data_IF_239778011994
#
_entry.id   IF_239778011994
#
_cell.length_a   1.000
_cell.length_b   1.000
_cell.length_c   1.000
_cell.angle_alpha   90.00
_cell.angle_beta   90.00
_cell.angle_gamma   90.00
#
_symmetry.space_group_name_H-M   'P 1'
#
loop_
_entity.id
_entity.type
_entity.pdbx_description
1 polymer ?
#
# COMPACT_ATOMS: atom_id res chain seq x y z
N UNK A 1 -6.29 -52.87 7.81
CA UNK A 1 -5.86 -51.59 7.34
C UNK A 1 -6.07 -50.50 7.72
N UNK A 2 -4.93 -49.54 7.93
CA UNK A 2 -5.06 -48.40 8.62
C UNK A 2 -4.73 -47.27 7.55
N UNK A 3 -5.82 -46.39 7.29
CA UNK A 3 -5.48 -46.16 5.98
C UNK A 3 -5.22 -44.10 6.89
N UNK A 4 -3.57 -44.26 6.78
CA UNK A 4 -3.72 -42.19 7.31
C UNK A 4 -3.97 -41.46 6.54
N UNK A 5 -4.77 -40.08 7.31
CA UNK A 5 -4.93 -39.01 7.04
C UNK A 5 -3.82 -38.38 7.31
N UNK A 6 -2.86 -37.72 5.60
CA UNK A 6 -2.61 -36.83 5.87
C UNK A 6 -2.77 -35.37 6.27
N UNK A 7 -2.16 -34.72 7.80
CA UNK A 7 -2.84 -33.55 8.42
C UNK A 7 -1.49 -32.81 7.76
N UNK A 8 -1.38 -32.21 6.53
CA UNK A 8 -0.79 -31.06 5.75
C UNK A 8 -1.35 -29.99 5.03
N UNK A 9 -2.58 -29.15 5.55
CA UNK A 9 -2.66 -27.91 4.61
C UNK A 9 -3.47 -27.12 5.61
N UNK A 10 -2.88 -26.17 6.22
CA UNK A 10 -2.99 -25.02 6.91
C UNK A 10 -2.80 -23.65 6.15
N UNK A 11 -2.81 -22.66 5.76
CA UNK A 11 -2.06 -21.77 5.50
C UNK A 11 -1.54 -21.01 6.36
N UNK A 12 -0.26 -21.14 5.80
CA UNK A 12 0.62 -20.48 6.71
C UNK A 12 0.89 -18.87 6.53
N UNK A 13 0.08 -18.06 7.00
CA UNK A 13 -0.82 -16.62 6.86
C UNK A 13 -0.65 -16.34 8.43
N UNK A 14 0.34 -16.04 9.65
CA UNK A 14 0.35 -16.06 10.72
C UNK A 14 0.77 -14.16 10.75
N UNK A 15 -0.45 -13.33 11.08
CA UNK A 15 0.23 -12.43 10.89
C UNK A 15 1.74 -11.81 11.81
N UNK A 16 2.45 -10.44 11.41
CA UNK A 16 3.62 -10.32 11.81
C UNK A 16 3.56 -10.45 13.61
N UNK A 17 2.26 -9.56 14.04
CA UNK A 17 1.61 -9.26 15.02
C UNK A 17 2.26 -11.09 16.29
N UNK A 18 1.63 -12.08 15.69
CA UNK A 18 1.09 -12.86 16.13
C UNK A 18 3.11 -13.73 16.28
N UNK A 19 3.77 -13.43 15.01
CA UNK A 19 5.52 -14.09 14.78
C UNK A 19 6.26 -13.43 16.34
N UNK A 20 5.68 -12.17 16.36
CA UNK A 20 6.56 -11.45 17.47
C UNK A 20 6.53 -12.38 18.99
N UNK A 21 5.30 -12.79 19.26
CA UNK A 21 4.74 -13.11 20.58
C UNK A 21 5.56 -14.98 20.88
N UNK A 22 6.09 -15.63 20.17
CA UNK A 22 7.12 -16.73 20.14
C UNK A 22 8.35 -16.87 20.93
N UNK A 23 9.25 -15.67 20.34
CA UNK A 23 10.53 -15.30 20.99
C UNK A 23 10.66 -15.40 22.47
N UNK A 24 11.97 -16.02 22.98
CA UNK A 24 12.52 -15.96 24.53
C UNK A 24 13.05 -14.81 24.43
N UNK A 25 12.64 -14.67 25.72
CA UNK A 25 13.36 -13.50 26.09
C UNK A 25 14.99 -13.18 26.54
N UNK A 26 15.76 -11.84 25.79
CA UNK A 26 16.98 -11.98 26.36
C UNK A 26 17.36 -10.44 27.16
N UNK A 27 16.65 -10.19 28.20
CA UNK A 27 17.29 -9.04 29.24
C UNK A 27 18.42 -7.95 28.40
N UNK A 28 17.09 -6.93 29.08
CA UNK A 28 17.32 -5.68 29.92
C UNK A 28 19.12 -4.44 29.50
N UNK A 29 18.63 -3.48 29.14
CA UNK A 29 19.32 -2.43 29.94
C UNK A 29 18.60 -1.72 30.31
N UNK A 30 18.58 -0.38 30.66
CA UNK A 30 17.57 0.35 31.71
C UNK A 30 18.27 1.77 30.62
N UNK A 31 17.34 2.81 30.94
CA UNK A 31 17.46 4.71 31.05
C UNK A 31 18.00 5.14 31.22
N UNK A 32 18.22 6.13 31.32
CA UNK A 32 17.15 7.82 30.65
C UNK A 32 18.00 8.63 30.38
N UNK A 33 17.07 9.63 29.46
CA UNK A 33 17.45 11.18 30.16
C UNK A 33 16.64 12.10 29.26
N UNK A 34 15.66 12.73 29.88
CA UNK A 34 14.81 13.99 29.38
C UNK A 34 16.05 15.25 29.32
N UNK A 35 15.71 16.38 28.52
CA UNK A 35 15.27 17.60 28.52
C UNK A 35 14.79 18.39 27.85
N UNK A 36 14.14 19.07 27.52
CA UNK A 36 13.03 20.44 27.18
C UNK A 36 14.48 21.27 26.63
N UNK A 37 13.71 21.96 25.45
CA UNK A 37 14.20 23.85 25.61
C UNK A 37 13.18 24.37 24.40
N UNK A 38 12.62 25.42 24.58
CA UNK A 38 12.00 26.31 23.40
C UNK A 38 12.56 26.47 22.05
N UNK A 39 12.42 25.85 20.83
CA UNK A 39 12.47 27.05 19.69
C UNK A 39 11.35 27.93 19.08
N UNK A 40 11.94 29.16 18.68
CA UNK A 40 11.26 30.26 18.36
C UNK A 40 10.89 29.76 16.89
N UNK A 41 9.09 30.53 16.81
CA UNK A 41 8.45 30.18 15.36
C UNK A 41 9.00 30.79 14.33
N UNK A 42 10.23 30.08 13.50
CA UNK A 42 9.95 31.44 11.98
C UNK A 42 8.85 31.29 11.32
N UNK A 43 9.51 33.12 10.55
CA UNK A 43 8.69 33.59 9.81
C UNK A 43 8.45 32.74 8.55
N UNK A 44 7.54 32.90 8.61
CA UNK A 44 6.33 32.18 6.88
C UNK A 44 6.90 32.52 5.39
N UNK A 45 8.14 32.17 5.62
CA UNK A 45 8.62 31.67 3.96
C UNK A 45 7.54 31.11 3.58
N UNK A 46 7.23 32.34 2.02
CA UNK A 46 5.93 30.97 1.36
C UNK A 46 6.75 30.22 0.43
N UNK A 47 6.48 29.13 0.80
CA UNK A 47 6.99 28.14 0.03
C UNK A 47 5.93 27.78 -0.91
N UNK A 48 6.10 27.41 -2.62
CA UNK A 48 4.87 27.12 -3.23
C UNK A 48 4.49 26.14 -2.58
N UNK A 49 3.03 25.96 -2.96
CA UNK A 49 2.85 25.16 -3.08
C UNK A 49 3.27 23.48 -3.72
N UNK A 50 3.55 22.22 -3.39
CA UNK A 50 4.42 20.97 -3.86
C UNK A 50 3.61 21.13 -4.88
N UNK A 51 3.82 21.25 -6.41
CA UNK A 51 3.22 20.91 -7.40
C UNK A 51 3.06 19.26 -7.23
N UNK A 52 1.61 18.86 -6.94
CA UNK A 52 0.91 17.54 -6.97
C UNK A 52 1.14 16.88 -7.56
N UNK A 53 2.06 15.95 -7.40
CA UNK A 53 2.36 14.95 -8.02
C UNK A 53 0.59 14.07 -8.50
N UNK A 54 0.47 14.64 -9.85
CA UNK A 54 -0.49 13.73 -10.50
C UNK A 54 -0.66 12.21 -10.38
N UNK A 55 -2.03 12.33 -9.54
CA UNK A 55 -2.63 11.12 -9.03
C UNK A 55 -2.94 9.91 -9.99
N UNK A 56 -2.81 10.18 -11.42
CA UNK A 56 -2.87 9.34 -12.31
C UNK A 56 -1.63 8.59 -11.98
N UNK A 57 -2.06 6.75 -11.98
CA UNK A 57 -1.22 5.98 -12.54
C UNK A 57 -0.91 5.81 -14.30
N UNK A 58 0.03 6.00 -14.35
CA UNK A 58 0.41 6.02 -15.72
C UNK A 58 -0.01 4.84 -16.38
N UNK A 59 -0.28 4.54 -17.32
CA UNK A 59 -1.06 3.95 -18.49
C UNK A 59 0.10 3.09 -19.40
N UNK A 60 0.68 2.42 -19.43
CA UNK A 60 1.28 1.62 -19.95
C UNK A 60 0.59 1.16 -21.54
N UNK A 61 1.59 1.21 -22.09
CA UNK A 61 1.48 1.41 -24.11
C UNK A 61 0.40 0.54 -23.97
N UNK A 62 0.16 -0.62 -24.30
CA UNK A 62 -0.95 -1.33 -24.71
C UNK A 62 -2.41 -1.49 -24.07
N UNK A 63 -2.61 -1.05 -22.68
CA UNK A 63 -3.39 0.27 -21.91
C UNK A 63 -4.57 1.30 -23.06
N UNK A 64 -2.93 1.85 -22.98
CA UNK A 64 -3.08 3.41 -24.00
C UNK A 64 -3.94 3.15 -25.70
N UNK A 65 -3.50 1.79 -25.92
CA UNK A 65 -3.89 1.51 -27.40
C UNK A 65 -5.24 0.98 -27.48
N UNK A 66 -5.22 0.38 -26.29
CA UNK A 66 -6.62 -0.42 -26.14
C UNK A 66 -7.50 0.50 -25.91
N UNK A 67 -7.18 1.80 -25.38
CA UNK A 67 -8.25 2.62 -24.78
C UNK A 67 -8.42 3.62 -26.27
N UNK A 68 -7.42 3.62 -26.67
CA UNK A 68 -7.69 4.45 -27.93
C UNK A 68 -8.22 3.89 -29.14
N UNK A 69 -8.43 2.50 -29.35
CA UNK A 69 -8.65 1.70 -30.09
C UNK A 69 -10.42 2.07 -30.15
N UNK A 70 -10.98 1.97 -28.95
CA UNK A 70 -12.35 2.03 -28.35
C UNK A 70 -12.81 3.55 -29.05
N UNK A 71 -12.10 4.43 -28.43
CA UNK A 71 -12.25 5.76 -28.46
C UNK A 71 -12.52 6.11 -30.01
N UNK A 72 -11.36 5.39 -30.74
CA UNK A 72 -11.27 6.77 -31.64
C UNK A 72 -11.89 5.80 -32.94
N UNK A 73 -11.64 4.29 -33.27
CA UNK A 73 -11.95 3.63 -34.23
C UNK A 73 -13.56 2.79 -33.74
N UNK A 74 -13.68 2.98 -32.83
CA UNK A 74 -15.25 2.23 -32.45
C UNK A 74 -16.01 3.09 -32.22
N UNK A 75 -15.53 4.61 -31.92
CA UNK A 75 -16.45 5.59 -31.62
C UNK A 75 -17.37 5.56 -30.14
N UNK A 76 -16.74 5.04 -28.96
CA UNK A 76 -17.28 4.37 -28.27
C UNK A 76 -16.47 5.37 -26.96
N UNK A 77 -16.95 6.15 -26.75
CA UNK A 77 -16.36 7.39 -25.57
C UNK A 77 -17.10 6.33 -24.10
N UNK A 78 -18.30 6.32 -23.99
CA UNK A 78 -18.67 5.80 -22.94
C UNK A 78 -18.09 4.26 -22.21
N UNK A 79 -17.50 3.32 -23.20
CA UNK A 79 -16.85 2.03 -23.15
C UNK A 79 -14.92 2.76 -22.98
N UNK A 80 -14.73 3.65 -23.44
CA UNK A 80 -13.59 4.38 -23.48
C UNK A 80 -13.47 4.82 -21.89
N UNK A 81 -14.28 5.08 -21.73
CA UNK A 81 -14.36 6.01 -20.27
C UNK A 81 -14.20 4.86 -19.27
N UNK A 82 -14.82 3.97 -18.94
CA UNK A 82 -15.10 2.43 -17.89
C UNK A 82 -13.87 2.12 -18.54
N UNK A 83 -13.47 1.66 -19.94
CA UNK A 83 -11.31 1.44 -19.85
C UNK A 83 -10.64 2.06 -18.83
N UNK A 84 -10.63 3.35 -19.18
CA UNK A 84 -9.74 4.52 -18.41
C UNK A 84 -9.99 4.26 -17.13
N UNK A 85 -11.10 4.35 -16.39
CA UNK A 85 -11.25 4.07 -14.98
C UNK A 85 -10.98 3.30 -14.64
N UNK A 86 -11.26 1.88 -14.74
CA UNK A 86 -10.68 0.42 -15.12
C UNK A 86 -9.09 0.37 -14.26
N UNK A 87 -8.48 0.62 -15.41
CA UNK A 87 -6.84 0.95 -15.56
C UNK A 87 -5.91 2.61 -14.57
N UNK A 88 -6.76 2.70 -14.33
CA UNK A 88 -6.67 4.32 -13.61
C UNK A 88 -6.89 3.61 -12.23
N UNK A 89 -8.18 3.14 -11.72
CA UNK A 89 -8.07 2.32 -10.05
C UNK A 89 -8.61 0.46 -9.93
N UNK A 90 -7.64 0.06 -10.40
CA UNK A 90 -7.81 -1.37 -10.65
C UNK A 90 -8.84 -1.87 -9.30
N UNK A 91 -8.84 -1.54 -8.30
CA UNK A 91 -9.52 -1.18 -7.02
C UNK A 91 -10.74 -1.72 -7.26
N UNK A 92 -11.33 -0.42 -7.80
CA UNK A 92 -12.97 -0.47 -8.26
C UNK A 92 -13.51 -1.41 -8.80
N UNK A 93 -14.45 -2.34 -8.30
CA UNK A 93 -15.65 -3.26 -8.47
C UNK A 93 -16.39 -2.31 -9.77
N UNK A 94 -16.43 -2.89 -10.61
CA UNK A 94 -17.24 -2.72 -11.54
C UNK A 94 -18.39 -4.06 -11.69
N UNK A 95 -19.56 -2.94 -11.74
CA UNK A 95 -20.80 -4.52 -11.54
C UNK A 95 -21.75 -4.85 -12.51
N UNK A 96 -22.40 -5.40 -12.66
CA UNK A 96 -22.95 -5.69 -14.15
C UNK A 96 -24.42 -4.88 -13.94
N UNK A 97 -24.35 -4.15 -12.48
CA UNK A 97 -25.50 -3.59 -12.55
C UNK A 97 -25.17 -1.87 -13.36
N UNK A 98 -24.37 -1.28 -13.51
CA UNK A 98 -23.62 -0.03 -14.27
C UNK A 98 -22.86 -0.43 -15.32
N UNK A 99 -22.72 -1.37 -15.57
CA UNK A 99 -21.83 -1.79 -16.84
C UNK A 99 -22.58 -2.95 -17.78
N UNK A 100 -22.28 -3.11 -18.97
CA UNK A 100 -22.63 -4.20 -19.95
C UNK A 100 -21.36 -5.07 -19.83
N UNK A 101 -21.80 -6.62 -20.24
CA UNK A 101 -20.27 -7.93 -20.60
C UNK A 101 -19.75 -7.43 -21.35
N UNK A 102 -19.88 -6.45 -22.16
CA UNK A 102 -18.57 -5.87 -23.09
C UNK A 102 -17.62 -5.07 -22.02
N UNK A 103 -17.82 -4.32 -21.53
CA UNK A 103 -17.35 -3.52 -20.23
C UNK A 103 -16.66 -4.26 -19.55
N UNK A 104 -17.43 -5.61 -18.35
CA UNK A 104 -16.95 -6.33 -18.01
C UNK A 104 -15.53 -6.74 -18.42
N UNK A 105 -15.45 -7.56 -19.77
CA UNK A 105 -14.87 -8.06 -20.13
C UNK A 105 -13.51 -7.23 -20.84
N UNK A 106 -13.86 -5.99 -21.02
CA UNK A 106 -12.83 -4.89 -21.12
C UNK A 106 -12.32 -4.72 -20.02
N UNK A 107 -12.77 -4.51 -19.53
CA UNK A 107 -12.23 -4.19 -17.61
C UNK A 107 -11.02 -4.78 -17.19
N UNK A 108 -11.80 -6.63 -17.57
CA UNK A 108 -10.73 -7.57 -17.55
C UNK A 108 -9.44 -7.50 -18.56
N UNK A 109 -9.72 -6.57 -19.00
CA UNK A 109 -8.81 -7.08 -20.48
C UNK A 109 -7.75 -6.33 -20.03
N UNK A 110 -8.00 -5.13 -19.45
CA UNK A 110 -7.22 -4.23 -19.89
C UNK A 110 -6.74 -4.31 -18.20
N UNK A 111 -7.09 -4.27 -17.21
CA UNK A 111 -6.16 -4.87 -16.14
C UNK A 111 -5.11 -5.86 -16.03
N UNK A 112 -5.43 -6.83 -17.00
CA UNK A 112 -4.54 -7.97 -17.36
C UNK A 112 -3.32 -7.03 -18.06
N UNK A 113 -3.43 -6.50 -19.12
CA UNK A 113 -2.34 -5.72 -19.34
C UNK A 113 -1.48 -4.95 -19.11
N UNK A 114 -1.87 -5.14 -17.10
CA UNK A 114 -0.86 -4.79 -16.61
C UNK A 114 0.29 -5.57 -16.48
N UNK A 115 1.60 -4.98 -16.56
CA UNK A 115 2.82 -6.10 -16.30
C UNK A 115 3.15 -6.50 -14.91
N UNK A 116 3.21 -7.96 -14.39
CA UNK A 116 3.70 -7.92 -13.22
C UNK A 116 5.29 -7.25 -12.98
N UNK A 117 5.19 -7.20 -11.21
CA UNK A 117 6.58 -6.96 -11.45
C UNK A 117 7.81 -7.25 -11.56
N UNK A 118 7.61 -8.49 -12.14
CA UNK A 118 8.96 -9.13 -12.04
C UNK A 118 9.14 -8.70 -13.69
N UNK A 119 8.62 -8.32 -14.48
CA UNK A 119 8.57 -7.70 -15.93
C UNK A 119 8.66 -6.51 -16.32
N UNK A 120 8.02 -5.68 -15.25
CA UNK A 120 8.52 -4.10 -14.62
C UNK A 120 8.95 -3.47 -13.58
N UNK A 121 10.09 -3.83 -13.15
CA UNK A 121 10.35 -3.41 -11.55
C UNK A 121 10.10 -1.86 -11.52
N UNK A 122 10.80 -0.61 -12.36
CA UNK A 122 10.78 0.51 -12.03
C UNK A 122 9.20 0.72 -11.99
N UNK A 123 7.90 0.52 -13.10
CA UNK A 123 6.74 0.81 -13.39
C UNK A 123 6.17 -0.06 -11.83
N UNK A 124 6.28 -0.56 -11.54
CA UNK A 124 6.04 -1.43 -9.88
C UNK A 124 6.39 -0.82 -8.74
N UNK A 125 7.35 -0.53 -9.05
CA UNK A 125 7.57 0.48 -7.63
C UNK A 125 7.49 1.87 -7.81
N UNK A 126 7.32 2.82 -9.28
CA UNK A 126 6.23 3.60 -9.29
C UNK A 126 4.69 3.54 -9.18
N UNK A 127 4.32 2.75 -9.31
CA UNK A 127 2.42 2.32 -8.57
C UNK A 127 2.49 2.07 -7.10
N UNK A 128 3.30 1.59 -6.67
CA UNK A 128 3.83 1.35 -4.78
C UNK A 128 3.76 3.14 -4.44
N UNK A 129 4.82 3.76 -4.74
CA UNK A 129 4.92 4.85 -4.16
C UNK A 129 3.54 6.04 -4.43
N UNK A 130 3.33 5.70 -5.70
CA UNK A 130 2.21 6.68 -5.87
C UNK A 130 0.93 6.20 -5.22
N UNK A 131 0.54 4.97 -4.29
CA UNK A 131 -0.64 4.18 -4.10
C UNK A 131 -0.58 4.91 -2.49
N UNK A 132 1.26 4.68 -2.19
CA UNK A 132 0.98 5.26 -0.80
C UNK A 132 1.17 6.91 -0.67
N UNK A 133 1.47 7.90 -1.79
CA UNK A 133 1.18 9.15 -1.62
C UNK A 133 -0.20 9.19 -1.59
N UNK A 134 -1.06 8.43 -2.34
CA UNK A 134 -2.33 8.71 -2.38
C UNK A 134 -3.17 9.02 -1.45
N UNK A 135 -3.26 7.66 -0.82
CA UNK A 135 -3.39 7.42 0.52
C UNK A 135 -3.16 8.25 1.67
N UNK A 136 -1.88 9.16 1.61
CA UNK A 136 -1.35 9.48 2.86
C UNK A 136 -1.68 11.17 2.76
N UNK A 137 -1.87 11.63 1.42
CA UNK A 137 -1.99 12.71 1.12
C UNK A 137 -2.91 13.29 2.05
N UNK A 138 -4.34 13.11 1.97
CA UNK A 138 -5.30 13.80 2.79
C UNK A 138 -5.06 13.53 4.01
N UNK A 139 -4.49 12.29 4.59
CA UNK A 139 -4.37 12.31 6.27
C UNK A 139 -3.33 13.45 6.80
N UNK A 140 -2.10 13.44 5.66
CA UNK A 140 -1.15 14.89 5.79
C UNK A 140 -1.91 16.06 6.13
N UNK A 141 -2.82 16.15 5.14
CA UNK A 141 -3.69 17.59 5.26
C UNK A 141 -4.49 17.77 6.30
N UNK A 142 -5.11 16.78 6.99
CA UNK A 142 -5.93 16.64 8.05
C UNK A 142 -5.12 16.71 8.96
N UNK A 143 -3.96 16.32 9.02
CA UNK A 143 -2.66 16.87 10.44
C UNK A 143 -2.33 17.68 10.19
N UNK A 144 -1.67 18.76 9.26
CA UNK A 144 -1.32 19.81 9.30
C UNK A 144 -2.74 20.97 9.70
N UNK A 145 -3.97 20.52 9.23
CA UNK A 145 -5.02 21.15 9.76
C UNK A 145 -5.10 21.22 11.57
N UNK A 146 -4.66 20.37 12.26
CA UNK A 146 -4.88 19.59 13.87
C UNK A 146 -5.47 19.17 14.19
N UNK A 147 -6.57 18.07 12.97
CA UNK A 147 -7.19 17.21 13.05
C UNK A 147 -6.37 15.77 13.82
N UNK A 148 -6.41 15.53 14.82
CA UNK A 148 -6.01 14.19 15.31
C UNK A 148 -5.88 13.18 14.68
N UNK A 149 -7.44 13.15 14.10
CA UNK A 149 -7.55 11.72 13.00
C UNK A 149 -6.80 11.43 11.91
N UNK A 150 -6.17 12.52 11.14
CA UNK A 150 -5.01 12.61 10.34
C UNK A 150 -3.82 11.60 11.08
N UNK A 151 -3.37 12.06 12.31
CA UNK A 151 -2.30 11.25 12.48
C UNK A 151 -2.54 10.12 13.32
N UNK A 152 -3.82 9.82 13.38
CA UNK A 152 -4.55 8.58 13.63
C UNK A 152 -4.32 7.56 12.58
N UNK A 153 -5.08 8.04 11.40
CA UNK A 153 -4.56 7.27 9.96
C UNK A 153 -3.31 7.20 9.48
N UNK A 154 -2.49 8.14 9.61
CA UNK A 154 -1.18 8.12 9.44
C UNK A 154 -0.19 6.70 9.97
N UNK A 155 -0.53 6.83 11.40
CA UNK A 155 -0.09 5.76 12.20
C UNK A 155 -0.44 4.44 11.93
N UNK A 156 -1.83 4.45 11.39
CA UNK A 156 -2.64 2.91 11.03
C UNK A 156 -1.91 2.44 9.89
N UNK A 157 -1.98 3.43 8.38
CA UNK A 157 -1.41 3.09 7.29
C UNK A 157 0.02 2.94 7.52
N UNK A 158 1.35 3.37 8.23
CA UNK A 158 2.63 3.45 8.48
C UNK A 158 2.94 1.93 9.01
N UNK A 159 2.04 1.28 9.58
CA UNK A 159 1.67 0.10 10.41
C UNK A 159 1.75 -0.54 9.25
N UNK A 160 0.83 -0.40 8.68
CA UNK A 160 0.04 -1.73 7.75
C UNK A 160 1.58 -1.65 6.70
N UNK A 161 1.79 -0.74 6.11
CA UNK A 161 3.29 -0.32 4.87
C UNK A 161 3.93 -1.07 5.41
N UNK A 162 4.80 -1.00 6.90
CA UNK A 162 5.35 -2.16 7.31
C UNK A 162 5.72 -3.95 7.19
N UNK A 163 4.44 -3.76 7.89
CA UNK A 163 3.85 -5.25 7.57
C UNK A 163 3.98 -5.88 6.29
N UNK A 164 2.89 -5.37 5.42
CA UNK A 164 4.08 -5.35 3.87
C UNK A 164 4.71 -5.65 3.76
N UNK A 165 6.13 -4.37 3.80
CA UNK A 165 7.19 -4.74 3.94
C UNK A 165 8.14 -5.83 4.41
N UNK A 166 8.02 -6.10 5.49
CA UNK A 166 8.37 -7.03 6.07
C UNK A 166 7.84 -8.51 5.40
N UNK A 167 6.78 -8.91 4.87
CA UNK A 167 6.37 -9.77 4.27
C UNK A 167 7.42 -10.33 2.76
N UNK A 168 7.44 -8.96 1.97
CA UNK A 168 7.97 -9.14 0.81
C UNK A 168 10.18 -9.13 1.27
N UNK A 169 10.40 -8.34 2.68
CA UNK A 169 11.67 -8.72 2.81
C UNK A 169 12.06 -10.38 3.35
N UNK A 170 11.13 -11.12 3.72
CA UNK A 170 10.88 -12.00 4.16
C UNK A 170 10.90 -13.19 2.82
N UNK A 171 10.41 -12.83 2.39
CA UNK A 171 9.96 -13.37 0.76
C UNK A 171 11.27 -13.35 -0.31
N UNK A 172 12.24 -12.20 0.30
CA UNK A 172 13.31 -11.81 -0.38
C UNK A 172 14.89 -12.59 0.37
N UNK A 173 14.19 -13.48 1.65
CA UNK A 173 15.27 -13.82 2.21
C UNK A 173 16.21 -12.48 3.55
N UNK A 174 15.61 -11.57 3.86
CA UNK A 174 16.62 -10.57 4.20
C UNK A 174 15.92 -10.55 5.44
N UNK A 175 16.81 -10.19 6.89
CA UNK A 175 16.71 -10.53 8.00
C UNK A 175 16.38 -8.97 8.25
N UNK A 176 15.23 -8.74 9.02
CA UNK A 176 14.63 -7.74 9.63
C UNK A 176 14.37 -7.75 10.78
N UNK A 177 15.25 -8.84 11.68
CA UNK A 177 14.49 -8.36 12.98
C UNK A 177 14.51 -7.41 14.02
N UNK A 178 16.13 -6.80 13.86
CA UNK A 178 16.25 -5.33 14.13
C UNK A 178 15.59 -4.34 13.92
N UNK A 179 14.96 -4.41 12.69
CA UNK A 179 13.84 -3.03 12.61
C UNK A 179 12.55 -3.36 12.87
N UNK A 180 12.38 -4.87 12.53
CA UNK A 180 11.18 -5.18 13.96
C UNK A 180 11.01 -5.14 15.03
N UNK A 181 12.20 -4.79 15.90
CA UNK A 181 12.40 -4.57 17.41
C UNK A 181 12.21 -3.07 17.26
N UNK A 182 13.18 -2.49 15.91
CA UNK A 182 12.72 -1.24 16.17
C UNK A 182 11.62 -0.23 16.34
N UNK A 183 10.40 -1.05 15.35
CA UNK A 183 9.07 -1.03 14.75
C UNK A 183 8.29 -1.21 16.00
N UNK A 184 8.54 -2.11 16.90
CA UNK A 184 7.43 -2.74 18.15
C UNK A 184 7.73 -1.55 19.03
N UNK A 185 9.20 -1.06 19.38
CA UNK A 185 8.97 0.01 20.27
C UNK A 185 8.89 1.17 19.84
N UNK A 186 8.41 1.95 18.45
CA UNK A 186 8.19 3.19 18.21
C UNK A 186 6.83 2.81 18.76
N UNK A 187 6.07 1.82 18.39
CA UNK A 187 4.83 1.86 17.98
C UNK A 187 4.36 1.12 19.36
N UNK A 188 4.58 0.53 20.51
CA UNK A 188 4.75 0.60 21.59
C UNK A 188 4.07 -0.88 21.49
N UNK A 189 3.90 -1.94 20.90
CA UNK A 189 3.59 -3.15 20.05
C UNK A 189 4.32 -4.18 21.42
N UNK A 190 3.53 -4.40 22.43
CA UNK A 190 4.10 -5.39 23.36
C UNK A 190 4.19 -6.82 22.95
N UNK A 191 5.41 -7.69 22.82
CA UNK A 191 4.99 -8.80 22.69
C UNK A 191 4.19 -9.21 23.60
N UNK A 192 2.65 -9.98 23.34
CA UNK A 192 1.89 -9.68 24.76
C UNK A 192 2.54 -11.29 25.12
N UNK A 193 3.25 -11.87 26.06
CA UNK A 193 3.29 -12.74 26.97
C UNK A 193 2.31 -13.14 27.99
N UNK A 194 1.83 -14.05 27.74
CA UNK A 194 0.83 -15.30 28.57
C UNK A 194 0.92 -16.65 28.82
#
# INVERSE_FOLDING_TARGET
>A
MAASRSTHDQPMFMTWCQRAAERPDRDKVRAPHQQALHQPTPDLDYTPAPEYPSLYTPLNKDQLDMIRRVLINEDDALHAAVLLDAASYPEVVHSAQDNTEEDLEGVTTIRALRQPAYADLEAALRRINRAVDSETEPCHQRRWEGHDDGTTALRALGLQLLELGFTVADASGLDCAEVESAVSRVYGLSGQAS
#
